data_IF_217902777144
#
_entry.id   IF_217902777144
#
_cell.length_a   1.000
_cell.length_b   1.000
_cell.length_c   1.000
_cell.angle_alpha   90.00
_cell.angle_beta   90.00
_cell.angle_gamma   90.00
#
_symmetry.space_group_name_H-M   'P 1'
#
loop_
_entity.id
_entity.type
_entity.pdbx_description
1 polymer ?
#
# COMPACT_ATOMS: atom_id res chain seq x y z
N UNK A 1 27.07 -21.73 -9.22
CA UNK A 1 25.67 -23.16 -8.71
C UNK A 1 25.52 -22.65 -7.25
N UNK A 2 25.66 -22.20 -6.35
CA UNK A 2 25.15 -21.66 -4.93
C UNK A 2 24.43 -20.06 -5.24
N UNK A 3 25.06 -19.21 -5.85
CA UNK A 3 23.98 -18.22 -6.69
C UNK A 3 22.91 -18.77 -6.50
N UNK A 4 22.78 -19.15 -7.56
CA UNK A 4 21.25 -19.96 -8.20
C UNK A 4 20.53 -20.38 -6.89
N UNK A 5 20.56 -21.39 -5.79
CA UNK A 5 19.91 -21.57 -4.57
C UNK A 5 19.38 -20.49 -3.78
N UNK A 6 20.94 -19.79 -3.41
CA UNK A 6 20.44 -18.30 -2.32
C UNK A 6 19.25 -17.93 -3.43
N UNK A 7 19.25 -17.23 -4.70
CA UNK A 7 18.16 -16.87 -5.70
C UNK A 7 16.97 -17.54 -5.29
N UNK A 8 16.93 -18.86 -5.38
CA UNK A 8 15.60 -19.55 -5.38
C UNK A 8 14.80 -19.02 -4.41
N UNK A 9 15.80 -19.01 -2.84
CA UNK A 9 15.57 -18.67 -1.67
C UNK A 9 14.94 -17.63 -1.22
N UNK A 10 15.45 -16.49 -1.75
CA UNK A 10 14.72 -14.90 -1.49
C UNK A 10 13.13 -14.84 -2.39
N UNK A 11 13.59 -15.34 -4.06
CA UNK A 11 12.12 -15.52 -4.04
C UNK A 11 11.40 -16.17 -3.47
N UNK A 12 11.63 -17.31 -2.77
CA UNK A 12 10.33 -17.81 -2.15
C UNK A 12 9.75 -17.35 -0.99
N UNK A 13 11.39 -16.36 -0.61
CA UNK A 13 10.38 -15.48 0.49
C UNK A 13 9.79 -14.49 0.30
N UNK A 14 9.84 -13.95 -0.60
CA UNK A 14 9.14 -12.94 -1.01
C UNK A 14 7.56 -13.45 -1.80
N UNK A 15 7.50 -14.30 -2.10
CA UNK A 15 6.18 -14.74 -2.45
C UNK A 15 5.70 -15.49 -1.04
N UNK A 16 6.02 -15.64 -0.31
CA UNK A 16 5.39 -16.14 1.20
C UNK A 16 4.77 -15.33 2.06
N UNK A 17 5.52 -13.85 1.80
CA UNK A 17 5.20 -12.97 2.34
C UNK A 17 4.60 -11.77 1.78
N UNK A 18 4.21 -12.16 0.42
CA UNK A 18 3.61 -11.62 -0.65
C UNK A 18 1.95 -12.09 -0.40
N UNK A 19 2.35 -13.78 0.00
CA UNK A 19 0.70 -14.67 0.46
C UNK A 19 0.27 -14.18 1.57
N UNK A 20 1.58 -13.49 2.60
CA UNK A 20 0.70 -13.24 4.05
C UNK A 20 0.11 -11.66 3.84
N UNK A 21 0.61 -11.08 2.80
CA UNK A 21 0.03 -9.91 2.64
C UNK A 21 -0.79 -9.79 1.91
N UNK A 22 -1.55 -10.96 1.19
CA UNK A 22 -2.67 -10.94 0.53
C UNK A 22 -3.68 -11.74 1.05
N UNK A 23 -3.59 -11.95 1.71
CA UNK A 23 -4.25 -13.36 3.16
C UNK A 23 -4.55 -11.66 4.19
N UNK A 24 -3.85 -11.33 4.38
CA UNK A 24 -4.37 -10.30 5.94
C UNK A 24 -4.86 -9.26 5.23
N UNK A 25 -4.79 -8.91 3.76
CA UNK A 25 -5.98 -7.85 2.80
C UNK A 25 -7.13 -8.56 2.78
N UNK A 26 -7.05 -9.55 2.29
CA UNK A 26 -8.27 -10.55 2.45
C UNK A 26 -9.36 -10.22 3.82
N UNK A 27 -8.56 -10.78 4.95
CA UNK A 27 -9.26 -10.55 6.12
C UNK A 27 -9.90 -9.27 6.66
N UNK A 28 -8.91 -7.76 6.21
CA UNK A 28 -9.00 -6.52 6.57
C UNK A 28 -10.29 -6.31 5.56
N UNK A 29 -10.27 -6.79 4.72
CA UNK A 29 -11.22 -6.49 4.11
C UNK A 29 -12.59 -6.99 4.36
N UNK A 30 -12.74 -8.41 4.92
CA UNK A 30 -13.87 -8.80 5.72
C UNK A 30 -14.34 -7.94 6.55
N UNK A 31 -13.08 -7.44 7.52
CA UNK A 31 -13.83 -6.16 8.75
C UNK A 31 -14.57 -5.44 7.88
N UNK A 32 -16.26 -5.30 8.82
CA UNK A 32 -16.70 -4.29 8.19
C UNK A 32 -16.42 -2.78 8.49
N UNK A 33 -15.31 -1.82 8.22
CA UNK A 33 -15.27 -0.60 8.99
C UNK A 33 -16.36 0.44 8.80
N UNK A 34 -16.34 1.15 9.75
CA UNK A 34 -17.56 1.67 10.18
C UNK A 34 -17.80 3.32 8.96
N UNK A 35 -16.53 3.05 8.01
CA UNK A 35 -16.32 4.00 6.94
C UNK A 35 -15.36 3.19 6.00
N UNK A 36 -16.48 3.16 4.63
CA UNK A 36 -16.03 2.47 3.26
C UNK A 36 -14.90 2.38 2.72
N UNK A 37 -14.45 3.56 2.76
CA UNK A 37 -12.92 4.40 2.12
C UNK A 37 -12.02 4.11 3.05
N UNK A 38 -12.00 3.88 4.36
CA UNK A 38 -10.93 3.84 5.51
C UNK A 38 -10.23 2.19 5.42
N UNK A 39 -9.43 2.05 4.88
CA UNK A 39 -8.87 0.72 5.04
C UNK A 39 -7.98 0.93 6.19
N UNK A 40 -7.59 -0.13 7.47
CA UNK A 40 -7.08 -0.37 8.47
C UNK A 40 -5.70 0.06 8.00
N UNK A 41 -4.56 -0.14 6.90
CA UNK A 41 -3.44 -0.39 6.79
C UNK A 41 -2.85 -1.61 6.64
N UNK A 42 -3.53 -2.52 7.38
CA UNK A 42 -2.94 -3.79 7.84
C UNK A 42 -1.77 -4.31 6.72
N UNK A 43 -2.51 -3.76 5.57
CA UNK A 43 -1.67 -4.43 4.34
C UNK A 43 -0.42 -3.69 4.16
N UNK A 44 -0.14 -1.93 4.44
CA UNK A 44 1.06 -1.32 4.25
C UNK A 44 2.21 -2.04 5.09
N UNK A 45 1.25 -2.56 6.71
CA UNK A 45 2.37 -2.95 7.64
C UNK A 45 3.28 -3.94 7.19
N UNK A 46 2.73 -4.96 6.14
CA UNK A 46 3.68 -5.68 5.92
C UNK A 46 4.52 -5.46 4.50
N UNK A 47 3.98 -4.48 3.97
CA UNK A 47 4.99 -3.49 3.21
C UNK A 47 6.06 -2.91 3.62
N UNK A 48 5.73 -2.70 5.24
CA UNK A 48 6.47 -1.53 6.08
C UNK A 48 7.50 -2.56 5.97
N UNK A 49 6.99 -3.63 6.88
CA UNK A 49 7.86 -5.01 7.33
C UNK A 49 8.83 -5.47 6.45
N UNK A 50 8.31 -5.27 4.85
CA UNK A 50 9.35 -6.06 3.93
C UNK A 50 10.30 -5.42 3.19
N UNK A 51 9.87 -3.84 3.40
CA UNK A 51 11.04 -2.34 3.13
C UNK A 51 11.84 -2.71 4.42
N UNK A 52 12.02 -2.98 6.03
CA UNK A 52 13.01 -2.93 7.08
C UNK A 52 13.77 -4.44 6.78
N UNK A 53 13.01 -5.44 6.44
CA UNK A 53 13.95 -6.86 6.60
C UNK A 53 14.39 -7.31 4.91
N UNK A 54 13.65 -7.04 3.60
CA UNK A 54 13.92 -7.00 2.62
C UNK A 54 14.56 -5.77 1.49
N UNK A 55 14.18 -4.61 2.39
CA UNK A 55 14.55 -3.68 1.45
C UNK A 55 13.33 -2.92 0.21
N UNK A 56 13.58 -1.88 0.12
CA UNK A 56 12.48 -1.06 -1.52
C UNK A 56 12.18 -1.89 -2.31
N UNK A 57 13.13 -2.83 -3.26
CA UNK A 57 12.58 -3.61 -4.29
C UNK A 57 11.62 -4.82 -4.00
N UNK A 58 11.88 -5.06 -2.57
CA UNK A 58 11.04 -6.45 -2.17
C UNK A 58 9.88 -6.20 -2.15
N UNK A 59 9.82 -4.52 -1.32
CA UNK A 59 8.36 -3.92 -0.44
C UNK A 59 7.81 -3.98 -1.84
N UNK A 60 8.25 -2.91 -2.99
CA UNK A 60 7.67 -2.76 -4.17
C UNK A 60 7.11 -3.93 -4.93
N UNK A 61 8.01 -4.75 -5.06
CA UNK A 61 7.38 -6.34 -5.62
C UNK A 61 5.81 -7.25 -4.71
N UNK A 62 5.99 -7.13 -3.80
CA UNK A 62 4.79 -7.57 -2.92
C UNK A 62 3.65 -6.63 -2.68
N UNK A 63 3.95 -5.19 -3.37
CA UNK A 63 3.11 -3.95 -3.50
C UNK A 63 2.46 -4.43 -4.83
N UNK A 64 2.99 -4.59 -5.53
CA UNK A 64 2.87 -4.66 -6.92
C UNK A 64 1.81 -6.38 -6.91
N UNK A 65 2.47 -7.46 -6.62
CA UNK A 65 1.93 -8.65 -7.05
C UNK A 65 0.54 -8.76 -5.60
N UNK A 66 0.58 -8.12 -4.77
CA UNK A 66 -0.75 -7.67 -3.79
C UNK A 66 -1.83 -6.88 -4.27
N UNK A 67 -1.61 -5.73 -5.13
CA UNK A 67 -2.90 -5.11 -5.75
C UNK A 67 -3.23 -5.88 -7.20
N UNK A 68 -1.93 -6.70 -8.06
CA UNK A 68 -2.44 -7.35 -8.83
C UNK A 68 -3.64 -8.47 -8.52
N UNK A 69 -3.51 -9.84 -7.46
CA UNK A 69 -3.93 -10.55 -7.31
C UNK A 69 -5.34 -9.78 -6.72
N UNK A 70 -5.17 -8.70 -5.61
CA UNK A 70 -6.27 -8.72 -5.18
C UNK A 70 -8.03 -8.24 -6.19
N UNK A 71 -6.62 -7.59 -7.24
CA UNK A 71 -7.77 -7.23 -8.29
C UNK A 71 -8.43 -7.98 -9.09
N UNK A 72 -7.61 -9.42 -9.67
CA UNK A 72 -7.95 -10.42 -10.33
C UNK A 72 -9.18 -11.17 -9.40
N UNK A 73 -8.54 -11.36 -8.02
CA UNK A 73 -9.91 -12.52 -6.97
C UNK A 73 -11.18 -11.27 -6.98
N UNK A 74 -11.28 -10.16 -6.97
CA UNK A 74 -11.98 -9.03 -6.36
C UNK A 74 -13.39 -9.19 -8.17
N UNK A 75 -12.64 -9.45 -9.54
CA UNK A 75 -12.88 -9.06 -10.81
C UNK A 75 -12.77 -7.76 -11.15
N UNK A 76 -11.99 -6.91 -10.88
CA UNK A 76 -11.71 -5.64 -11.02
C UNK A 76 -10.50 -5.12 -11.54
N UNK A 77 -9.98 -6.06 -12.08
CA UNK A 77 -8.31 -6.31 -13.11
C UNK A 77 -9.00 -5.37 -14.12
N UNK A 78 -7.96 -4.38 -14.21
CA UNK A 78 -7.88 -3.18 -14.84
C UNK A 78 -8.96 -1.91 -14.95
N UNK A 79 -9.95 -2.31 -13.85
CA UNK A 79 -11.42 -1.77 -13.95
C UNK A 79 -10.31 0.12 -12.84
N UNK A 80 -11.32 0.55 -12.29
CA UNK A 80 -10.77 1.81 -11.73
C UNK A 80 -10.52 1.09 -10.47
N UNK A 81 -10.85 0.43 -9.61
CA UNK A 81 -10.56 -0.19 -8.07
C UNK A 81 -8.79 -0.67 -8.12
N UNK A 82 -8.52 -1.13 -9.37
CA UNK A 82 -7.18 -1.54 -9.82
C UNK A 82 -6.07 -0.21 -9.64
N UNK A 83 -6.54 0.67 -10.29
CA UNK A 83 -5.74 1.99 -10.51
C UNK A 83 -6.05 2.98 -9.53
N UNK A 84 -6.91 3.16 -8.76
CA UNK A 84 -6.64 3.35 -7.49
C UNK A 84 -5.80 2.69 -6.34
N UNK A 85 -5.56 1.66 -6.32
CA UNK A 85 -5.29 0.76 -5.09
C UNK A 85 -3.92 0.70 -5.42
N UNK A 86 -3.26 0.78 -7.04
CA UNK A 86 -1.62 0.34 -8.08
C UNK A 86 -1.21 1.87 -7.38
N UNK A 87 -2.31 2.94 -7.65
CA UNK A 87 -1.44 4.59 -7.62
C UNK A 87 -1.16 4.92 -5.71
N UNK A 88 -2.22 4.48 -5.28
CA UNK A 88 -1.98 4.55 -3.75
C UNK A 88 -0.37 3.70 -3.41
N UNK A 89 -0.63 2.04 -3.40
CA UNK A 89 0.03 0.95 -3.17
C UNK A 89 1.60 1.71 -3.75
N UNK A 90 1.93 1.71 -4.91
CA UNK A 90 3.37 2.61 -5.35
C UNK A 90 3.44 3.97 -4.43
N UNK A 91 2.58 5.20 -4.39
CA UNK A 91 3.12 6.12 -3.70
C UNK A 91 3.46 5.69 -2.21
N UNK A 92 2.56 4.94 -1.60
CA UNK A 92 2.83 4.78 -0.54
C UNK A 92 4.60 4.04 0.28
N UNK A 93 4.49 3.01 -0.94
CA UNK A 93 5.84 2.10 -0.89
C UNK A 93 6.79 3.27 -1.55
N UNK A 94 6.88 3.84 -2.27
CA UNK A 94 8.37 4.97 -2.57
C UNK A 94 8.37 5.95 -1.29
N UNK A 95 7.26 6.50 -0.55
CA UNK A 95 7.23 7.49 0.11
C UNK A 95 8.14 7.07 1.30
N UNK A 96 7.81 5.27 1.99
CA UNK A 96 8.41 4.99 2.95
C UNK A 96 9.57 4.70 2.37
N UNK A 97 9.96 4.69 1.32
CA UNK A 97 11.46 3.92 0.67
C UNK A 97 12.23 5.21 0.84
N UNK A 98 11.86 6.49 -0.08
CA UNK A 98 12.34 7.73 0.26
C UNK A 98 13.07 8.26 1.59
N UNK A 99 11.73 8.13 2.51
CA UNK A 99 12.38 8.60 3.75
C UNK A 99 12.93 6.98 4.92
N UNK A 100 13.07 5.86 4.62
CA UNK A 100 13.81 5.19 5.06
C UNK A 100 15.28 5.25 4.32
N UNK A 101 15.55 5.64 3.35
CA UNK A 101 16.82 5.99 2.69
C UNK A 101 17.56 7.36 3.21
N UNK A 102 16.61 8.29 3.18
CA UNK A 102 17.07 9.45 3.52
C UNK A 102 17.60 9.98 5.49
N UNK A 103 16.82 9.14 6.24
CA UNK A 103 16.82 8.92 7.21
C UNK A 103 16.23 7.74 8.25
N UNK A 104 17.26 7.08 8.13
CA UNK A 104 17.36 5.56 8.94
C UNK A 104 16.95 5.48 10.44
N UNK A 105 17.39 6.57 11.35
CA UNK A 105 17.41 6.39 12.25
C UNK A 105 16.84 7.64 13.05
N UNK A 106 15.95 8.71 12.35
CA UNK A 106 14.86 9.40 12.85
C UNK A 106 13.48 9.20 12.62
N UNK A 107 12.97 8.29 11.79
CA UNK A 107 11.69 7.71 11.60
C UNK A 107 11.73 6.18 11.86
N UNK A 108 10.86 6.04 13.36
CA UNK A 108 10.98 4.65 13.43
C UNK A 108 10.00 3.81 12.61
N UNK A 109 9.38 2.63 12.89
CA UNK A 109 8.75 1.92 11.91
C UNK A 109 7.19 2.62 12.10
N UNK A 110 6.69 2.78 13.39
CA UNK A 110 5.61 3.73 13.78
C UNK A 110 5.19 4.71 12.17
N UNK A 111 6.34 5.70 12.24
CA UNK A 111 6.27 7.10 12.04
C UNK A 111 6.54 6.55 9.86
N UNK A 112 7.43 5.87 9.33
CA UNK A 112 7.14 5.36 8.25
C UNK A 112 6.36 4.45 7.75
N UNK A 113 5.30 3.78 8.70
CA UNK A 113 3.82 3.93 8.36
C UNK A 113 2.77 4.54 8.50
N UNK A 114 3.40 5.65 9.12
CA UNK A 114 2.19 6.82 8.76
C UNK A 114 2.73 7.83 8.09
N UNK A 115 3.56 8.00 7.19
CA UNK A 115 4.10 8.52 5.89
C UNK A 115 3.42 8.04 4.78
N UNK A 116 3.75 6.41 4.57
CA UNK A 116 3.29 5.80 4.01
C UNK A 116 1.82 5.16 4.09
N UNK A 117 1.48 5.70 5.07
CA UNK A 117 -0.21 5.85 4.98
C UNK A 117 -1.29 6.70 4.43
N UNK A 118 -0.29 8.11 4.69
CA UNK A 118 -0.92 9.57 4.49
C UNK A 118 -0.20 9.13 2.50
N UNK A 119 0.60 9.12 2.59
CA UNK A 119 0.63 9.32 0.75
C UNK A 119 0.14 8.18 0.19
N UNK A 120 -0.11 6.94 0.58
CA UNK A 120 -0.76 6.08 0.01
C UNK A 120 -2.40 6.73 -0.14
N UNK A 121 -3.49 7.17 0.59
CA UNK A 121 -4.30 7.54 0.85
C UNK A 121 -4.74 9.11 -0.04
N UNK A 122 -3.37 9.78 0.15
CA UNK A 122 -3.41 11.36 -1.08
C UNK A 122 -3.14 10.59 -2.34
N UNK A 123 -2.40 9.66 -2.79
CA UNK A 123 -2.42 8.80 -4.53
C UNK A 123 -4.06 8.85 -4.44
N UNK A 124 -4.69 7.50 -3.41
CA UNK A 124 -6.13 7.31 -3.74
C UNK A 124 -6.99 8.70 -4.11
N UNK A 125 -6.86 9.13 -3.35
CA UNK A 125 -7.77 10.50 -3.21
C UNK A 125 -7.64 11.32 -4.55
N UNK A 126 -6.17 11.16 -5.14
CA UNK A 126 -5.74 12.03 -6.12
C UNK A 126 -6.37 10.90 -7.42
N UNK A 127 -6.15 10.00 -7.91
CA UNK A 127 -6.61 8.48 -8.73
C UNK A 127 -8.39 8.89 -8.66
N UNK A 128 -9.01 9.46 -7.91
CA UNK A 128 -10.59 8.96 -7.53
C UNK A 128 -11.07 10.11 -7.93
N UNK A 129 -10.24 11.38 -8.18
CA UNK A 129 -10.42 12.40 -8.89
C UNK A 129 -10.09 12.33 -10.03
N UNK A 130 -9.57 11.75 -10.58
CA UNK A 130 -9.00 11.64 -12.14
C UNK A 130 -9.74 11.00 -12.90
N UNK A 131 -10.25 9.55 -11.87
CA UNK A 131 -11.10 8.49 -13.08
C UNK A 131 -12.20 8.91 -12.84
N UNK A 132 -12.87 9.22 -11.85
CA UNK A 132 -14.60 9.17 -11.26
C UNK A 132 -15.29 10.51 -11.48
N UNK A 133 -14.56 11.51 -11.10
CA UNK A 133 -15.54 12.83 -10.54
C UNK A 133 -15.15 13.64 -11.56
N UNK A 134 -14.13 14.22 -12.63
CA UNK A 134 -14.66 15.48 -13.43
C UNK A 134 -15.68 16.55 -13.12
N UNK A 135 -16.23 16.60 -11.92
CA UNK A 135 -17.05 17.69 -10.80
C UNK A 135 -16.36 18.44 -9.50
N UNK A 136 -16.10 18.83 -9.72
CA UNK A 136 -14.76 19.66 -8.10
C UNK A 136 -15.40 19.19 -7.02
N UNK A 137 -16.75 19.56 -6.89
CA UNK A 137 -17.73 19.50 -5.94
C UNK A 137 -17.30 18.71 -4.23
N UNK A 138 -17.61 17.19 -4.48
CA UNK A 138 -17.41 16.79 -3.60
C UNK A 138 -15.93 16.33 -2.77
N UNK A 139 -14.94 17.03 -3.38
CA UNK A 139 -13.68 16.96 -3.05
C UNK A 139 -12.86 17.80 -2.65
N UNK A 140 -13.74 19.31 -2.53
CA UNK A 140 -13.65 20.28 -1.69
C UNK A 140 -13.90 19.83 -0.13
N UNK A 141 -14.79 19.06 0.24
CA UNK A 141 -15.25 18.66 1.37
C UNK A 141 -14.99 17.77 1.91
N UNK A 142 -14.53 16.40 1.17
CA UNK A 142 -13.97 15.53 1.60
C UNK A 142 -12.26 15.37 2.69
N UNK A 143 -11.32 16.06 1.46
CA UNK A 143 -10.25 16.34 1.67
C UNK A 143 -10.15 17.14 3.10
N UNK A 144 -10.65 18.31 4.02
CA UNK A 144 -10.05 18.77 5.12
C UNK A 144 -10.67 17.09 6.15
N UNK A 145 -11.38 17.08 5.82
CA UNK A 145 -11.96 15.79 6.82
C UNK A 145 -10.59 14.36 6.65
N UNK A 146 -10.41 14.09 5.64
CA UNK A 146 -8.91 13.20 5.55
C UNK A 146 -7.83 13.63 5.81
N UNK A 147 -7.79 14.82 5.97
CA UNK A 147 -6.22 15.32 6.62
C UNK A 147 -6.16 15.20 8.14
N UNK A 148 -7.32 15.32 8.88
CA UNK A 148 -7.20 16.07 10.33
C UNK A 148 -7.79 14.40 10.90
N UNK A 149 -8.54 13.40 10.43
CA UNK A 149 -8.11 11.90 10.83
C UNK A 149 -7.01 11.21 10.54
N UNK A 150 -6.25 11.77 9.48
CA UNK A 150 -4.85 10.94 9.23
C UNK A 150 -3.88 11.52 10.45
N UNK A 151 -4.21 12.61 11.00
CA UNK A 151 -3.38 13.11 12.26
C UNK A 151 -4.09 12.89 13.74
N UNK A 152 -4.62 11.81 13.70
CA UNK A 152 -5.46 11.57 15.32
C UNK A 152 -5.09 10.24 15.17
#
# INVERSE_FOLDING_TARGET
MAERSMQSQDNCRIALLSAYALALHGFESLIPMPIPWLKAGLANIITLTTLELYGFRAAMMVTLIRVTLASIFIGSFLGPGFILSMGGGISGTLAMGFFFSVSPRLFGPVGLSLIGALSHNLAQLFFAYILFIQRIEPMIIITPFLVLIGTI
#
